data_IF_891465783158
#
_entry.id   IF_891465783158
#
_cell.length_a   1.000
_cell.length_b   1.000
_cell.length_c   1.000
_cell.angle_alpha   90.00
_cell.angle_beta   90.00
_cell.angle_gamma   90.00
#
_symmetry.space_group_name_H-M   'P 1'
#
loop_
_entity.id
_entity.type
_entity.pdbx_description
1 polymer ?
#
# COMPACT_ATOMS: atom_id res chain seq x y z
N UNK A 1 -10.08 13.14 -34.58
CA UNK A 1 -9.44 13.48 -33.51
C UNK A 1 -7.51 12.60 -34.03
N UNK A 2 -7.04 13.78 -34.09
CA UNK A 2 -5.38 13.43 -34.61
C UNK A 2 -5.01 13.09 -33.29
N UNK A 3 -4.33 12.14 -33.26
CA UNK A 3 -3.07 11.58 -32.35
C UNK A 3 -1.60 12.98 -32.77
N UNK A 4 -1.64 13.86 -32.30
CA UNK A 4 -0.68 14.51 -32.32
C UNK A 4 0.69 13.49 -31.76
N UNK A 5 1.50 12.90 -32.54
CA UNK A 5 2.68 12.35 -32.20
C UNK A 5 3.81 13.09 -31.78
N UNK A 6 4.10 14.17 -30.96
CA UNK A 6 4.59 15.09 -30.15
C UNK A 6 5.68 14.67 -29.45
N UNK A 7 7.02 13.95 -29.94
CA UNK A 7 7.92 13.15 -28.62
C UNK A 7 7.54 14.32 -27.16
N UNK A 8 6.79 13.68 -26.34
CA UNK A 8 6.60 14.31 -25.10
C UNK A 8 8.05 14.54 -24.38
N UNK A 9 8.61 15.50 -23.92
CA UNK A 9 9.94 15.39 -23.56
C UNK A 9 10.37 14.48 -22.41
N UNK A 10 11.00 13.94 -22.34
CA UNK A 10 11.33 13.05 -21.03
C UNK A 10 10.89 13.18 -19.90
N UNK A 11 11.10 14.76 -19.47
CA UNK A 11 10.06 15.63 -18.32
C UNK A 11 9.02 15.59 -17.74
N UNK A 12 8.42 15.41 -18.88
CA UNK A 12 6.91 15.39 -18.88
C UNK A 12 6.02 13.88 -18.88
N UNK A 13 7.03 12.85 -18.65
CA UNK A 13 6.56 11.84 -18.46
C UNK A 13 6.78 11.81 -16.93
N UNK A 14 5.85 11.67 -16.19
CA UNK A 14 5.96 11.80 -14.59
C UNK A 14 6.83 10.26 -14.25
N UNK A 15 8.53 10.78 -13.42
CA UNK A 15 8.92 9.68 -13.19
C UNK A 15 8.16 8.45 -12.68
N UNK A 16 8.77 7.64 -12.94
CA UNK A 16 8.49 6.31 -12.43
C UNK A 16 7.81 5.98 -11.00
N UNK A 17 6.67 5.79 -10.49
CA UNK A 17 6.11 5.76 -9.03
C UNK A 17 7.52 4.71 -8.86
N UNK A 18 7.58 4.70 -7.37
CA UNK A 18 8.64 3.77 -6.92
C UNK A 18 7.80 3.04 -5.79
N UNK A 19 7.52 1.57 -5.98
CA UNK A 19 6.88 1.05 -4.84
C UNK A 19 7.89 0.45 -3.89
N UNK A 20 7.92 0.58 -2.87
CA UNK A 20 8.39 -0.30 -1.51
C UNK A 20 7.60 -0.99 -0.55
N UNK A 21 8.17 -2.26 -0.83
CA UNK A 21 6.90 -3.12 -0.40
C UNK A 21 8.02 -4.11 1.01
N UNK A 22 7.85 -3.34 2.12
CA UNK A 22 8.45 -3.97 3.31
C UNK A 22 8.43 -5.48 3.75
N UNK A 23 9.61 -5.98 3.99
CA UNK A 23 9.63 -7.58 4.41
C UNK A 23 8.93 -7.87 5.65
N UNK A 24 8.94 -6.97 6.69
CA UNK A 24 7.90 -6.74 8.02
C UNK A 24 6.75 -5.96 7.53
N UNK A 25 5.59 -7.23 7.00
CA UNK A 25 4.74 -6.27 7.09
C UNK A 25 3.66 -5.71 7.95
N UNK A 26 3.74 -6.58 8.91
CA UNK A 26 3.29 -6.41 10.10
C UNK A 26 3.70 -6.14 11.25
N UNK A 27 3.44 -5.75 12.80
CA UNK A 27 4.23 -5.11 13.89
C UNK A 27 3.69 -6.61 14.72
N UNK A 28 4.89 -7.25 15.30
CA UNK A 28 4.72 -8.66 16.03
C UNK A 28 4.38 -8.28 17.34
N UNK A 29 4.26 -7.22 17.79
CA UNK A 29 4.16 -6.63 19.33
C UNK A 29 2.45 -6.31 19.56
N UNK A 30 1.70 -5.83 18.04
CA UNK A 30 0.35 -5.99 18.03
C UNK A 30 0.01 -6.79 17.96
N UNK A 31 0.43 -8.32 17.23
CA UNK A 31 0.06 -9.63 17.33
C UNK A 31 -0.14 -10.11 18.17
N UNK A 32 0.83 -10.37 18.79
CA UNK A 32 1.53 -10.59 20.33
C UNK A 32 0.29 -10.28 21.41
N UNK A 33 -0.15 -9.43 21.45
CA UNK A 33 -1.10 -8.49 22.75
C UNK A 33 -2.89 -9.05 22.43
N UNK A 34 -2.98 -9.34 21.05
CA UNK A 34 -4.29 -9.79 20.54
C UNK A 34 -4.55 -11.45 20.53
N UNK A 35 -3.16 -12.15 20.50
CA UNK A 35 -3.33 -12.99 20.24
C UNK A 35 -4.27 -14.53 21.09
N UNK A 36 -4.47 -13.58 22.81
CA UNK A 36 -5.13 -14.54 23.69
C UNK A 36 -6.83 -13.98 23.38
N UNK A 37 -6.88 -12.92 22.80
CA UNK A 37 -8.23 -12.41 22.91
C UNK A 37 -9.00 -13.31 21.58
N UNK A 38 -10.57 -13.69 22.26
CA UNK A 38 -11.96 -14.18 21.32
C UNK A 38 -12.58 -13.76 21.24
N UNK A 39 -11.95 -12.34 20.35
CA UNK A 39 -12.51 -11.50 19.28
C UNK A 39 -12.90 -11.67 18.06
N UNK A 40 -14.07 -10.81 17.21
CA UNK A 40 -14.17 -10.85 16.15
C UNK A 40 -12.83 -10.47 15.15
N UNK A 41 -11.95 -9.07 16.28
CA UNK A 41 -11.18 -8.54 15.75
C UNK A 41 -9.43 -9.61 15.31
N UNK A 42 -9.36 -10.70 16.61
CA UNK A 42 -8.70 -11.61 16.35
C UNK A 42 -8.73 -12.49 15.14
N UNK A 43 -10.16 -12.84 14.77
CA UNK A 43 -10.20 -13.75 13.56
C UNK A 43 -9.77 -12.98 12.21
N UNK A 44 -10.32 -11.76 12.33
CA UNK A 44 -10.09 -10.83 11.37
C UNK A 44 -8.45 -10.97 11.10
N UNK A 45 -7.98 -10.16 11.82
CA UNK A 45 -6.68 -10.51 12.36
C UNK A 45 -5.72 -11.23 12.02
N UNK A 46 -5.87 -12.63 12.44
CA UNK A 46 -5.75 -14.19 11.68
C UNK A 46 -5.68 -14.04 9.92
N UNK A 47 -6.99 -13.93 9.43
CA UNK A 47 -7.06 -13.89 7.76
C UNK A 47 -6.44 -12.55 7.06
N UNK A 48 -6.39 -11.46 8.06
CA UNK A 48 -5.52 -10.60 7.41
C UNK A 48 -4.19 -11.18 7.11
N UNK A 49 -3.26 -11.60 8.21
CA UNK A 49 -2.72 -12.53 8.14
C UNK A 49 -1.85 -13.35 7.06
N UNK A 50 -2.81 -13.97 7.21
CA UNK A 50 -3.07 -15.23 5.90
C UNK A 50 -3.05 -14.72 4.63
N UNK A 51 -3.90 -13.77 4.40
CA UNK A 51 -3.67 -13.32 2.89
C UNK A 51 -2.14 -12.44 2.79
N UNK A 52 -2.25 -11.67 3.77
CA UNK A 52 -0.36 -10.75 3.41
C UNK A 52 0.53 -11.38 3.33
N UNK A 53 0.88 -12.37 4.28
CA UNK A 53 1.65 -13.31 4.77
C UNK A 53 2.08 -14.62 4.07
N UNK A 54 1.14 -14.51 2.93
CA UNK A 54 1.36 -15.65 2.31
C UNK A 54 1.81 -15.53 0.88
N UNK A 55 3.02 -15.99 1.07
CA UNK A 55 4.40 -16.37 -0.02
C UNK A 55 3.49 -17.29 -0.89
N UNK A 56 2.31 -18.25 -0.55
CA UNK A 56 2.05 -18.95 -1.60
C UNK A 56 0.80 -18.14 -2.39
N UNK A 57 1.00 -17.10 -2.66
CA UNK A 57 0.51 -16.07 -4.08
C UNK A 57 1.30 -16.76 -5.38
N UNK A 58 2.19 -17.16 -5.39
CA UNK A 58 3.20 -17.73 -6.58
C UNK A 58 2.87 -18.91 -6.17
N UNK A 59 2.28 -20.09 -5.30
CA UNK A 59 1.73 -21.48 -5.11
C UNK A 59 0.00 -21.00 -5.84
N UNK A 60 -0.27 -20.63 -6.86
CA UNK A 60 -1.61 -20.57 -7.17
C UNK A 60 -2.43 -22.11 -6.76
N UNK A 61 -2.71 -22.15 -5.81
CA UNK A 61 -3.80 -24.04 -6.02
C UNK A 61 -4.91 -23.59 -6.18
N UNK A 62 -5.26 -24.21 -7.29
CA UNK A 62 -7.01 -23.75 -7.87
C UNK A 62 -8.04 -24.05 -7.00
N UNK A 63 -7.56 -25.10 -6.13
CA UNK A 63 -8.50 -25.91 -4.85
C UNK A 63 -8.27 -24.92 -3.74
N UNK A 64 -7.86 -24.02 -3.30
CA UNK A 64 -8.19 -22.72 -2.57
C UNK A 64 -9.45 -22.03 -3.04
N UNK A 65 -10.74 -21.96 -2.82
CA UNK A 65 -11.65 -21.48 -2.53
C UNK A 65 -11.22 -20.14 -1.97
N UNK A 66 -11.15 -18.93 -2.15
CA UNK A 66 -11.16 -18.29 -1.73
C UNK A 66 -12.42 -17.66 -1.48
N UNK A 67 -12.62 -17.46 -0.28
CA UNK A 67 -13.71 -16.65 0.38
C UNK A 67 -14.50 -15.46 -0.38
N UNK A 68 -15.32 -15.90 -0.91
CA UNK A 68 -16.19 -14.69 -1.63
C UNK A 68 -16.76 -13.95 -0.39
N UNK A 69 -16.34 -14.10 0.78
CA UNK A 69 -16.87 -13.18 1.44
C UNK A 69 -16.52 -11.71 2.10
N UNK A 70 -17.34 -11.00 2.07
CA UNK A 70 -17.57 -9.91 1.76
C UNK A 70 -16.70 -9.46 2.54
N UNK A 71 -15.70 -8.73 2.64
CA UNK A 71 -15.00 -8.28 3.45
C UNK A 71 -15.51 -6.99 3.47
N UNK A 72 -15.43 -6.24 4.96
CA UNK A 72 -16.10 -4.94 5.02
C UNK A 72 -14.73 -4.09 4.75
N UNK A 73 -14.71 -3.18 3.95
CA UNK A 73 -13.50 -2.38 3.76
C UNK A 73 -13.01 -1.41 4.93
N UNK A 74 -13.87 -1.31 5.63
CA UNK A 74 -13.66 -0.51 6.99
C UNK A 74 -12.86 -1.32 7.91
N UNK A 75 -13.67 -2.83 8.50
CA UNK A 75 -12.61 -3.50 9.47
C UNK A 75 -11.23 -3.91 8.52
N UNK A 76 -11.23 -3.94 7.21
CA UNK A 76 -9.40 -3.84 6.56
C UNK A 76 -8.67 -2.81 7.09
N UNK A 77 -9.31 -1.61 6.46
CA UNK A 77 -9.03 -0.10 6.97
C UNK A 77 -8.50 -0.07 8.31
N UNK A 78 -8.86 -0.96 9.44
CA UNK A 78 -8.95 -0.34 10.63
C UNK A 78 -7.97 -1.43 11.10
N UNK A 79 -7.51 -2.64 10.76
CA UNK A 79 -6.81 -3.62 11.01
C UNK A 79 -5.13 -3.32 10.25
N UNK A 80 -5.10 -2.62 8.86
CA UNK A 80 -4.29 -1.98 8.58
C UNK A 80 -3.72 -0.89 9.41
N UNK A 81 -4.26 0.10 10.10
CA UNK A 81 -4.09 1.21 10.90
C UNK A 81 -3.40 0.50 11.78
N UNK A 82 -4.08 -0.80 12.70
CA UNK A 82 -3.85 -1.26 14.02
C UNK A 82 -2.75 -1.96 14.08
N UNK A 83 -2.30 -2.90 12.89
CA UNK A 83 -1.29 -3.45 13.10
C UNK A 83 0.06 -3.63 11.57
N UNK A 84 -0.63 -2.90 10.65
CA UNK A 84 0.59 -2.85 9.74
C UNK A 84 1.92 -1.91 10.02
N UNK A 85 2.95 -2.12 9.15
CA UNK A 85 3.98 -1.50 9.79
C UNK A 85 3.35 -0.07 8.92
N UNK A 86 3.90 0.88 9.98
CA UNK A 86 3.83 2.52 9.31
C UNK A 86 4.94 2.83 8.46
N UNK A 87 4.56 4.09 7.39
CA UNK A 87 5.33 4.33 7.25
C UNK A 87 6.57 5.53 7.90
N UNK A 88 6.69 5.66 8.80
CA UNK A 88 7.81 6.00 9.88
C UNK A 88 8.39 5.00 10.57
N UNK A 89 8.25 3.66 10.14
CA UNK A 89 9.02 2.61 10.71
C UNK A 89 9.47 1.81 9.36
N UNK A 90 9.40 2.48 8.30
CA UNK A 90 10.04 1.78 7.05
C UNK A 90 10.66 2.84 6.57
N UNK A 91 10.63 4.17 6.80
CA UNK A 91 11.12 5.33 6.18
C UNK A 91 11.52 6.50 7.08
N UNK A 92 12.79 7.59 7.03
CA UNK A 92 13.68 8.32 7.95
C UNK A 92 12.46 9.24 7.53
N UNK A 93 12.30 10.57 8.34
CA UNK A 93 11.42 11.41 8.73
C UNK A 93 11.80 12.08 7.94
N UNK A 94 13.44 12.16 7.09
CA UNK A 94 13.28 13.22 5.89
C UNK A 94 14.12 12.72 5.01
N UNK A 95 13.79 12.68 3.47
CA UNK A 95 14.73 12.49 2.53
C UNK A 95 14.95 13.07 1.70
N UNK A 96 16.43 12.86 0.89
CA UNK A 96 16.96 13.42 0.23
C UNK A 96 16.26 13.43 -1.15
N UNK A 97 16.04 14.26 -1.54
CA UNK A 97 15.77 14.08 -3.39
C UNK A 97 15.78 14.76 -4.35
N UNK A 98 17.40 14.75 -5.28
CA UNK A 98 18.14 15.38 -5.94
C UNK A 98 18.69 16.15 -5.11
N UNK A 99 19.18 17.71 -5.29
CA UNK A 99 19.38 18.36 -4.64
C UNK A 99 18.86 19.09 -3.19
N UNK A 100 17.27 18.72 -2.94
CA UNK A 100 16.23 19.05 -1.29
C UNK A 100 16.06 18.02 -0.75
N UNK A 101 16.07 18.46 0.25
CA UNK A 101 15.60 17.53 1.80
C UNK A 101 14.55 17.56 2.32
N UNK A 102 13.68 16.82 1.90
CA UNK A 102 12.13 16.89 2.07
C UNK A 102 11.67 16.27 3.39
N UNK A 103 11.55 17.17 4.13
CA UNK A 103 10.79 17.06 5.66
C UNK A 103 9.82 16.33 5.52
N UNK A 104 9.25 15.27 6.85
CA UNK A 104 8.11 14.93 6.83
C UNK A 104 8.02 13.81 5.58
N UNK A 105 8.61 12.85 5.20
CA UNK A 105 8.68 12.07 3.51
C UNK A 105 7.19 11.55 3.86
N UNK A 106 6.41 10.68 4.78
CA UNK A 106 5.47 10.10 4.74
C UNK A 106 4.43 10.79 4.35
N UNK A 107 4.13 12.00 3.98
CA UNK A 107 2.84 12.72 3.65
C UNK A 107 2.92 12.95 1.86
N UNK A 108 3.59 12.14 1.57
CA UNK A 108 4.55 12.26 0.26
C UNK A 108 4.43 10.47 -0.10
N UNK A 109 4.10 9.71 0.78
CA UNK A 109 3.75 8.66 0.82
C UNK A 109 2.66 7.71 0.47
N UNK A 110 2.17 6.99 -0.37
CA UNK A 110 0.78 6.31 -0.67
C UNK A 110 1.03 5.05 -0.40
N UNK A 111 0.31 4.55 1.02
CA UNK A 111 0.28 3.23 1.03
C UNK A 111 -0.90 2.41 -0.20
N UNK A 112 -0.14 1.21 0.02
CA UNK A 112 -1.08 0.24 -1.43
C UNK A 112 -1.00 -0.66 -0.94
N UNK A 113 -1.96 -2.03 -1.17
CA UNK A 113 -2.31 -3.39 -1.25
C UNK A 113 -1.66 -3.94 -2.56
N UNK A 114 -1.20 -5.08 -2.65
CA UNK A 114 -0.34 -5.47 -3.54
C UNK A 114 -0.64 -7.07 -3.56
N UNK A 115 -0.33 -8.07 -4.30
CA UNK A 115 -0.06 -9.09 -4.01
C UNK A 115 1.16 -9.74 -3.43
N UNK A 116 2.33 -8.84 -2.96
CA UNK A 116 3.19 -8.54 -1.86
C UNK A 116 3.00 -8.07 -0.76
N UNK A 117 1.54 -7.68 -0.23
CA UNK A 117 1.38 -7.11 0.59
C UNK A 117 1.33 -5.94 0.76
N UNK A 118 1.23 -5.23 2.27
CA UNK A 118 0.92 -3.43 1.63
C UNK A 118 2.09 -3.35 1.43
N UNK A 119 2.16 -2.05 0.45
CA UNK A 119 3.35 -1.03 0.07
C UNK A 119 3.47 0.22 0.01
N UNK A 120 4.42 0.70 0.18
CA UNK A 120 4.47 2.25 -0.11
C UNK A 120 4.90 3.02 -1.14
N UNK A 121 4.09 3.99 -1.96
CA UNK A 121 4.57 4.21 -3.24
C UNK A 121 4.81 5.97 -2.97
N UNK A 122 5.90 6.01 -3.62
CA UNK A 122 6.26 7.29 -3.78
C UNK A 122 6.18 7.89 -4.88
N UNK A 123 6.18 9.27 -5.63
CA UNK A 123 6.00 9.81 -6.37
C UNK A 123 4.74 9.52 -7.52
N UNK A 124 3.47 9.03 -6.84
CA UNK A 124 2.64 8.57 -7.75
C UNK A 124 1.22 9.86 -7.64
N UNK A 125 0.86 9.48 -8.74
CA UNK A 125 -0.32 11.07 -8.84
C UNK A 125 -1.82 10.21 -7.75
N UNK A 126 -2.07 10.85 -6.45
CA UNK A 126 -2.84 10.80 -5.63
C UNK A 126 -4.24 9.91 -5.93
N UNK A 127 -4.21 8.93 -5.62
CA UNK A 127 -5.40 7.97 -5.96
C UNK A 127 -6.53 8.82 -6.44
N UNK A 128 -7.24 9.39 -5.34
CA UNK A 128 -8.46 10.73 -5.37
C UNK A 128 -8.28 11.77 -6.42
N UNK A 129 -7.15 11.64 -7.11
CA UNK A 129 -6.78 12.91 -8.64
C UNK A 129 -6.69 12.02 -9.50
N UNK A 130 -6.34 11.07 -9.56
CA UNK A 130 -6.11 9.88 -10.66
C UNK A 130 -8.14 9.84 -11.11
N UNK A 131 -8.66 9.80 -10.21
CA UNK A 131 -10.41 9.18 -10.35
C UNK A 131 -11.18 10.89 -10.57
N UNK A 132 -10.39 11.66 -10.27
CA UNK A 132 -11.18 13.01 -10.36
C UNK A 132 -10.85 13.58 -11.60
N UNK A 133 -11.10 14.21 -12.51
CA UNK A 133 -10.74 14.98 -13.99
C UNK A 133 -10.20 16.38 -13.35
N UNK A 134 -9.53 16.34 -12.27
CA UNK A 134 -9.09 18.10 -11.84
C UNK A 134 -7.47 18.07 -12.32
N UNK A 135 -7.41 17.47 -13.19
CA UNK A 135 -5.65 17.18 -13.56
C UNK A 135 -5.44 18.18 -15.03
N UNK A 136 -7.05 18.07 -15.53
CA UNK A 136 -6.73 18.76 -16.98
C UNK A 136 -6.60 20.34 -16.67
N UNK A 137 -6.71 20.92 -15.71
CA UNK A 137 -7.16 22.48 -15.91
C UNK A 137 -5.57 22.88 -15.34
N UNK A 138 -4.79 22.75 -16.17
CA UNK A 138 -2.97 23.57 -16.41
C UNK A 138 -3.45 24.28 -17.95
#
# INVERSE_FOLDING_TARGET
MFIENTESAIQDIPFPSINICPSNQLRKWVFEKHMDTNSSYWENLKYYRSEICSLEFYNYNEKKKYSKDYFDTDSIMNLINDCAISCSEVFQSEAKWENLTVPNFCQFIQPKMTILGLCFTVNMMPSFQMFNNDYDQR
#
